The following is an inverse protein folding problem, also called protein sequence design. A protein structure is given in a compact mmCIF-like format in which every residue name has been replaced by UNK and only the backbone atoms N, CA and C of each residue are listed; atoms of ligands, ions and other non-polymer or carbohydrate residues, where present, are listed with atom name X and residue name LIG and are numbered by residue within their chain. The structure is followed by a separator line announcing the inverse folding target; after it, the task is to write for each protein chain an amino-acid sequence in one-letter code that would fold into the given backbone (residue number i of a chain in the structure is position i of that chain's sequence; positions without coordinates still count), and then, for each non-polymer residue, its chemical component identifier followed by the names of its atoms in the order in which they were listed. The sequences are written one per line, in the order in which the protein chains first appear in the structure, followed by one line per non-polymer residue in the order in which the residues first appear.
data_IF_572643864439
#
_entry.id   IF_572643864439
#
_cell.length_a   1.000
_cell.length_b   1.000
_cell.length_c   1.000
_cell.angle_alpha   90.00
_cell.angle_beta   90.00
_cell.angle_gamma   90.00
#
_symmetry.space_group_name_H-M   'P 1'
#
loop_
_entity.id
_entity.type
_entity.pdbx_description
1 polymer ?
#
# COMPACT_ATOMS: atom_id res chain seq x y z
N UNK A 1 9.39 16.24 -14.60
CA UNK A 1 10.21 15.38 -13.57
C UNK A 1 8.98 14.70 -12.58
N UNK A 2 9.17 13.28 -12.64
CA UNK A 2 8.10 12.25 -12.35
C UNK A 2 8.70 12.47 -10.56
N UNK A 3 8.70 13.22 -9.71
CA UNK A 3 9.00 12.84 -8.57
C UNK A 3 8.60 11.67 -7.41
N UNK A 4 9.42 10.71 -7.11
CA UNK A 4 9.36 9.42 -5.99
C UNK A 4 9.12 10.27 -4.88
N UNK A 5 8.39 9.29 -4.54
CA UNK A 5 7.77 9.19 -2.67
C UNK A 5 9.01 8.39 -2.16
N UNK A 6 9.74 8.70 -1.48
CA UNK A 6 11.00 7.92 -0.71
C UNK A 6 10.85 7.64 0.48
N UNK A 7 10.85 6.21 0.70
CA UNK A 7 10.58 5.77 2.30
C UNK A 7 11.93 5.14 2.84
N UNK A 8 12.41 5.94 3.32
CA UNK A 8 14.24 5.71 4.09
C UNK A 8 13.80 4.07 5.01
N UNK A 9 14.96 4.11 5.76
CA UNK A 9 15.31 2.82 6.67
C UNK A 9 14.46 1.73 6.99
N UNK A 10 14.10 1.24 5.54
CA UNK A 10 13.55 -0.50 5.51
C UNK A 10 14.77 -1.30 5.93
N UNK A 11 14.44 -1.43 7.04
CA UNK A 11 15.67 -2.99 7.58
C UNK A 11 15.28 -4.73 7.17
N UNK A 12 13.58 -4.32 6.96
CA UNK A 12 12.80 -6.24 6.74
C UNK A 12 13.03 -6.01 5.05
N UNK A 13 12.48 -7.50 4.66
CA UNK A 13 12.83 -7.86 3.40
C UNK A 13 10.73 -7.40 2.58
N UNK A 14 9.76 -6.58 3.43
CA UNK A 14 9.04 -6.33 3.09
C UNK A 14 8.46 -4.55 3.63
N UNK A 15 7.65 -4.53 3.71
CA UNK A 15 7.03 -2.94 3.84
C UNK A 15 6.14 -2.57 3.24
N UNK A 16 4.97 -2.23 3.90
CA UNK A 16 3.83 -1.66 3.55
C UNK A 16 3.43 -0.21 3.43
N UNK A 17 3.19 0.32 2.26
CA UNK A 17 2.49 1.31 2.23
C UNK A 17 1.32 2.28 2.42
N UNK A 18 0.85 2.73 3.30
CA UNK A 18 0.10 3.92 3.77
C UNK A 18 -0.66 4.73 3.25
N UNK A 19 -1.76 5.34 3.09
CA UNK A 19 -2.18 6.25 2.60
C UNK A 19 -2.46 6.15 1.24
N UNK A 20 -2.68 5.28 0.12
CA UNK A 20 -2.97 5.03 -1.28
C UNK A 20 -4.15 4.87 -1.35
N UNK A 21 -4.51 5.89 -2.32
CA UNK A 21 -6.08 5.70 -2.97
C UNK A 21 -6.47 4.49 -3.93
N UNK A 22 -7.92 3.71 -3.24
CA UNK A 22 -8.45 2.78 -3.41
C UNK A 22 -8.55 3.02 -4.81
N UNK A 23 -8.52 1.57 -5.27
CA UNK A 23 -8.32 1.23 -7.44
C UNK A 23 -7.49 1.87 -7.81
N UNK A 24 -6.69 2.68 -7.40
CA UNK A 24 -5.76 3.24 -8.21
C UNK A 24 -3.86 2.57 -8.71
N UNK A 25 -3.78 2.42 -9.62
CA UNK A 25 -2.29 1.49 -9.79
C UNK A 25 -0.62 2.79 -9.82
N UNK A 26 -0.09 2.06 -9.25
CA UNK A 26 0.97 2.96 -8.51
C UNK A 26 2.20 2.08 -9.11
N UNK A 27 3.06 2.87 -9.32
CA UNK A 27 4.70 2.20 -10.07
C UNK A 27 5.46 2.31 -8.14
N UNK A 28 6.16 1.01 -7.99
CA UNK A 28 7.44 0.64 -7.16
C UNK A 28 8.49 0.41 -7.41
N UNK A 29 9.38 1.31 -6.89
CA UNK A 29 10.87 0.47 -6.90
C UNK A 29 11.96 0.47 -5.86
N UNK A 30 12.43 -0.43 -5.87
CA UNK A 30 13.22 -0.68 -4.87
C UNK A 30 15.03 -0.46 -4.67
N UNK A 31 15.34 0.60 -3.72
CA UNK A 31 16.77 0.99 -3.91
C UNK A 31 17.53 0.14 -3.02
N UNK A 32 18.12 -0.63 -2.94
CA UNK A 32 19.42 -1.46 -2.52
C UNK A 32 20.44 -0.16 -1.96
N UNK A 33 21.20 -0.02 -1.21
CA UNK A 33 22.17 0.83 -0.31
C UNK A 33 22.62 -0.47 0.47
N UNK A 34 24.30 0.15 0.36
CA UNK A 34 25.23 -0.17 0.85
C UNK A 34 26.50 0.74 1.11
N UNK A 35 27.57 0.16 1.67
CA UNK A 35 29.29 0.83 1.59
C UNK A 35 29.72 1.09 -0.05
N UNK A 36 29.51 -0.14 -0.71
CA UNK A 36 30.01 0.33 -2.05
C UNK A 36 29.01 1.31 -2.71
N UNK A 37 27.60 1.49 -2.68
CA UNK A 37 26.90 2.34 -3.18
C UNK A 37 25.39 1.47 -3.31
N UNK A 38 24.76 1.92 -4.42
CA UNK A 38 23.39 1.77 -4.68
C UNK A 38 22.79 1.12 -5.79
N UNK A 39 22.23 0.41 -5.69
CA UNK A 39 21.60 -0.52 -7.41
C UNK A 39 20.13 -0.18 -6.74
N UNK A 40 19.36 0.03 -8.24
CA UNK A 40 17.96 -0.34 -8.96
C UNK A 40 17.50 -1.28 -8.74
N UNK A 41 16.25 -1.87 -8.52
CA UNK A 41 15.32 -3.24 -8.96
C UNK A 41 14.88 -2.44 -10.45
N UNK A 42 14.01 -3.71 -11.29
CA UNK A 42 13.19 -3.05 -12.07
C UNK A 42 11.83 -2.52 -11.72
N UNK A 43 10.80 -1.84 -12.37
CA UNK A 43 9.60 -0.81 -11.31
C UNK A 43 8.65 -1.90 -11.68
N UNK A 44 7.85 -2.22 -10.32
CA UNK A 44 6.63 -2.82 -10.56
C UNK A 44 5.53 -1.99 -10.58
N UNK A 45 4.59 -2.75 -11.11
CA UNK A 45 2.89 -2.21 -11.20
C UNK A 45 2.01 -2.55 -10.37
N UNK A 46 1.47 -1.84 -9.41
CA UNK A 46 0.60 -2.02 -8.49
C UNK A 46 -0.67 -1.81 -8.42
N UNK A 47 -1.93 -2.41 -7.83
CA UNK A 47 -3.16 -1.50 -7.53
C UNK A 47 -3.48 -2.14 -6.87
N UNK A 48 -3.94 -0.96 -5.78
CA UNK A 48 -4.57 -1.37 -5.08
C UNK A 48 -6.09 -1.42 -5.13
N UNK A 49 -6.65 -2.00 -3.68
CA UNK A 49 -7.96 -3.00 -3.66
C UNK A 49 -9.03 -2.02 -4.17
N UNK A 50 -10.23 -2.10 -5.02
CA UNK A 50 -11.13 -0.94 -4.74
C UNK A 50 -12.33 -1.78 -4.04
N UNK A 51 -12.40 -3.27 -3.45
CA UNK A 51 -13.18 -3.54 -2.85
C UNK A 51 -13.80 -2.98 -1.08
N UNK A 52 -14.78 -2.57 -0.89
CA UNK A 52 -15.78 -2.20 0.27
C UNK A 52 -15.12 -3.39 1.19
N UNK A 53 -14.51 -3.01 2.10
CA UNK A 53 -14.62 -4.66 3.05
C UNK A 53 -16.37 -5.08 3.37
N UNK A 54 -16.38 -6.50 3.25
CA UNK A 54 -17.73 -6.84 3.59
C UNK A 54 -17.50 -7.81 4.68
N UNK A 55 -18.27 -7.81 5.60
CA UNK A 55 -18.85 -8.25 7.01
C UNK A 55 -19.42 -10.05 6.53
N UNK A 56 -19.12 -10.47 7.12
CA UNK A 56 -19.56 -11.97 6.78
C UNK A 56 -20.92 -12.30 7.02
N UNK A 57 -22.26 -12.04 6.52
CA UNK A 57 -23.46 -11.97 7.21
C UNK A 57 -23.62 -13.65 8.58
N UNK A 58 -23.10 -14.51 7.92
CA UNK A 58 -23.08 -15.34 8.35
C UNK A 58 -22.29 -15.59 10.16
N UNK A 59 -21.25 -14.55 10.33
CA UNK A 59 -19.82 -14.50 11.18
C UNK A 59 -20.61 -13.12 12.17
N UNK A 60 -21.10 -12.33 11.53
CA UNK A 60 -20.68 -10.85 12.05
C UNK A 60 -22.16 -11.08 12.90
N UNK A 61 -22.23 -10.31 14.28
CA UNK A 61 -23.17 -9.71 15.30
C UNK A 61 -23.66 -8.85 14.45
N UNK A 62 -25.26 -9.22 14.77
CA UNK A 62 -26.39 -8.65 14.28
C UNK A 62 -26.40 -7.24 14.62
N UNK A 63 -25.91 -6.06 15.44
CA UNK A 63 -25.70 -4.95 15.56
C UNK A 63 -24.50 -4.14 15.29
N UNK A 64 -23.60 -5.43 14.46
CA UNK A 64 -22.49 -4.24 13.66
C UNK A 64 -22.40 -4.10 12.49
N UNK A 65 -22.00 -2.48 12.48
CA UNK A 65 -22.63 -2.01 11.30
C UNK A 65 -21.22 -1.21 10.94
N UNK A 66 -20.97 -1.60 9.87
CA UNK A 66 -20.20 -0.92 8.64
C UNK A 66 -20.84 0.39 8.08
N UNK A 67 -19.63 1.50 8.81
CA UNK A 67 -19.89 2.77 8.40
C UNK A 67 -18.67 3.07 7.48
N UNK A 68 -19.81 3.51 6.48
CA UNK A 68 -18.62 4.00 5.22
C UNK A 68 -18.42 5.48 5.55
N UNK A 69 -17.50 6.21 6.37
CA UNK A 69 -17.32 7.29 6.95
C UNK A 69 -16.56 8.50 5.74
N UNK A 70 -16.54 7.80 4.64
CA UNK A 70 -15.17 8.58 3.76
C UNK A 70 -14.06 9.00 3.90
N UNK A 71 -13.61 8.57 5.13
CA UNK A 71 -12.14 8.60 5.32
C UNK A 71 -11.39 8.17 4.43
N UNK A 72 -11.22 8.38 2.88
CA UNK A 72 -9.87 8.34 2.19
C UNK A 72 -8.77 8.58 3.31
N UNK A 73 -8.28 7.50 3.54
CA UNK A 73 -6.72 7.24 4.25
C UNK A 73 -5.53 7.96 3.31
#
# INVERSE_FOLDING_TARGET
MDSWMIVPNIKQNHYTVHGLQSGTRYIFLVKAINQAGSRNSETARLKTNSQPFKLDPKMAHKKLKISNDGLQM
#
